data_IF_280155603443
#
_entry.id   IF_280155603443
#
_cell.length_a   1.000
_cell.length_b   1.000
_cell.length_c   1.000
_cell.angle_alpha   90.00
_cell.angle_beta   90.00
_cell.angle_gamma   90.00
#
_symmetry.space_group_name_H-M   'P 1'
#
loop_
_entity.id
_entity.type
_entity.pdbx_description
1 polymer ?
#
# COMPACT_ATOMS: atom_id res chain seq x y z
N UNK A 1 5.43 -30.10 15.99
CA UNK A 1 5.28 -29.42 14.51
C UNK A 1 4.92 -28.15 14.61
N UNK A 2 5.44 -27.42 14.08
CA UNK A 2 5.49 -26.27 13.95
C UNK A 2 5.00 -25.61 12.58
N UNK A 3 4.05 -25.30 12.61
CA UNK A 3 2.88 -25.14 11.46
C UNK A 3 3.60 -23.91 10.67
N UNK A 4 3.89 -24.22 9.22
CA UNK A 4 4.15 -23.36 8.22
C UNK A 4 3.29 -22.40 8.13
N UNK A 5 3.60 -21.70 8.95
CA UNK A 5 2.74 -20.10 9.03
C UNK A 5 2.74 -19.29 7.61
N UNK A 6 2.05 -19.33 6.61
CA UNK A 6 2.30 -18.24 5.31
C UNK A 6 2.80 -17.55 5.12
N UNK A 7 3.87 -17.38 4.40
CA UNK A 7 4.65 -16.28 4.37
C UNK A 7 3.59 -14.82 3.91
N UNK A 8 2.27 -14.87 3.54
CA UNK A 8 1.60 -13.79 3.21
C UNK A 8 0.71 -13.73 5.07
N UNK A 9 0.39 -14.36 5.89
CA UNK A 9 0.26 -14.12 6.89
C UNK A 9 1.10 -13.60 7.71
N UNK A 10 2.42 -13.91 7.82
CA UNK A 10 3.52 -13.19 8.23
C UNK A 10 3.20 -11.61 7.79
N UNK A 11 3.54 -11.32 6.42
CA UNK A 11 3.78 -10.12 5.81
C UNK A 11 2.18 -9.13 6.23
N UNK A 12 1.18 -9.74 6.31
CA UNK A 12 -0.09 -9.23 6.91
C UNK A 12 0.13 -8.70 8.53
N UNK A 13 0.78 -9.63 9.11
CA UNK A 13 0.51 -9.34 10.71
C UNK A 13 2.07 -8.21 10.73
N UNK A 14 2.74 -8.18 9.92
CA UNK A 14 4.09 -6.93 9.90
C UNK A 14 3.33 -5.71 9.38
N UNK A 15 2.79 -5.70 8.21
CA UNK A 15 2.57 -4.66 7.59
C UNK A 15 1.37 -3.75 8.90
N UNK A 16 1.00 -4.70 10.02
CA UNK A 16 -0.08 -3.42 10.79
C UNK A 16 0.72 -2.54 11.39
N UNK A 17 2.26 -2.63 11.64
CA UNK A 17 3.26 -1.38 12.25
C UNK A 17 3.04 -0.35 10.88
N UNK A 18 2.55 1.24 11.11
CA UNK A 18 2.96 2.21 10.20
C UNK A 18 4.13 2.14 9.20
N UNK A 19 5.61 2.19 10.14
CA UNK A 19 6.71 2.20 9.66
C UNK A 19 7.11 0.76 8.79
N UNK A 20 6.60 -0.51 9.81
CA UNK A 20 6.72 -1.25 8.15
C UNK A 20 6.06 -1.17 7.03
N UNK A 21 4.57 -0.76 7.18
CA UNK A 21 3.65 -0.35 5.90
C UNK A 21 4.37 0.90 5.34
N UNK A 22 4.99 1.91 5.79
CA UNK A 22 6.03 3.17 4.97
C UNK A 22 7.24 2.41 4.01
N UNK A 23 7.73 1.74 4.52
CA UNK A 23 9.33 0.80 4.21
C UNK A 23 8.71 0.23 2.94
N UNK A 24 7.53 -0.84 3.31
CA UNK A 24 7.28 -1.60 2.43
C UNK A 24 6.89 -0.75 0.82
N UNK A 25 6.30 0.52 1.00
CA UNK A 25 5.56 0.83 -0.05
C UNK A 25 6.05 1.83 -0.60
N UNK A 26 7.43 1.94 -0.02
CA UNK A 26 8.64 2.68 -1.14
C UNK A 26 9.77 1.94 -1.23
N UNK A 27 9.84 0.62 -0.92
CA UNK A 27 10.89 -0.47 -1.66
C UNK A 27 10.16 -0.77 -3.22
N UNK A 28 8.20 -0.89 -3.32
CA UNK A 28 7.27 -0.96 -3.84
C UNK A 28 7.19 -0.06 -5.17
N UNK A 29 7.69 1.66 -4.55
CA UNK A 29 7.88 2.80 -5.38
C UNK A 29 9.03 2.46 -6.02
N UNK A 30 10.16 2.39 -5.20
CA UNK A 30 11.60 2.52 -6.29
C UNK A 30 11.76 1.30 -7.21
N UNK A 31 11.19 0.31 -7.07
CA UNK A 31 11.36 -0.89 -7.98
C UNK A 31 10.65 -0.14 -9.32
N UNK A 32 9.67 1.12 -9.60
CA UNK A 32 8.86 1.37 -10.24
C UNK A 32 8.32 0.45 -11.46
N UNK A 33 7.52 -0.17 -10.78
CA UNK A 33 6.46 -1.10 -11.08
C UNK A 33 5.08 -0.71 -10.56
N UNK A 34 4.40 0.26 -11.44
CA UNK A 34 2.65 0.32 -10.56
C UNK A 34 2.36 -0.70 -10.41
N UNK A 35 2.35 -1.86 -10.97
CA UNK A 35 1.40 -2.92 -10.62
C UNK A 35 1.86 -3.68 -9.36
N UNK A 36 3.40 -3.51 -9.17
CA UNK A 36 3.93 -4.01 -7.73
C UNK A 36 3.55 -3.24 -6.60
N UNK A 37 3.57 -1.85 -6.79
CA UNK A 37 3.48 -0.66 -5.57
C UNK A 37 1.40 -1.06 -5.83
N UNK A 38 0.98 -1.48 -6.62
CA UNK A 38 -0.93 -1.31 -6.09
C UNK A 38 -1.25 -2.88 -5.39
N UNK A 39 -0.34 -3.92 -5.86
CA UNK A 39 -0.40 -5.46 -5.29
C UNK A 39 -0.17 -4.81 -3.49
N UNK A 40 1.30 -4.29 -3.08
CA UNK A 40 1.53 -3.91 -1.93
C UNK A 40 0.89 -2.65 -1.53
N UNK A 41 0.26 -1.60 -1.68
CA UNK A 41 -1.12 -1.05 -1.21
C UNK A 41 -2.41 -2.05 -0.60
N UNK A 42 -2.53 -3.15 -1.59
CA UNK A 42 -3.80 -4.09 -1.10
C UNK A 42 -3.21 -4.72 0.09
N UNK A 43 -1.70 -5.39 0.20
CA UNK A 43 -1.46 -6.01 1.87
C UNK A 43 -1.63 -5.11 2.92
N UNK A 44 -1.30 -3.77 2.27
CA UNK A 44 -1.73 -3.25 3.18
C UNK A 44 -2.81 -2.90 3.83
N UNK A 45 -3.53 -2.32 2.62
CA UNK A 45 -5.26 -2.35 3.00
C UNK A 45 -5.84 -3.53 3.94
N UNK A 46 -5.20 -4.87 3.59
CA UNK A 46 -5.58 -5.81 4.42
C UNK A 46 -5.34 -6.00 5.95
N UNK A 47 -3.80 -5.43 5.93
CA UNK A 47 -3.08 -5.76 7.41
C UNK A 47 -4.11 -4.61 8.01
N UNK A 48 -4.64 -3.93 7.43
CA UNK A 48 -5.32 -2.48 8.40
C UNK A 48 -7.02 -2.75 8.71
N UNK A 49 -7.33 -4.19 7.98
CA UNK A 49 -8.72 -4.54 8.35
C UNK A 49 -9.08 -4.53 7.08
N UNK A 50 -9.10 -4.60 5.92
CA UNK A 50 -9.40 -5.03 4.62
C UNK A 50 -10.00 -3.67 4.10
N UNK A 51 -10.14 -3.91 2.49
CA UNK A 51 -10.78 -3.18 1.95
C UNK A 51 -12.21 -2.78 2.45
N UNK A 52 -13.12 -3.25 2.88
CA UNK A 52 -13.99 -3.29 3.53
C UNK A 52 -14.25 -1.75 4.59
N UNK A 53 -13.01 -2.04 5.35
CA UNK A 53 -12.25 -1.20 6.87
C UNK A 53 -12.40 0.08 6.15
N UNK A 54 -11.50 0.12 5.07
CA UNK A 54 -11.02 0.66 4.47
C UNK A 54 -12.26 1.71 3.51
N UNK A 55 -12.74 1.28 2.71
CA UNK A 55 -14.25 1.64 2.34
C UNK A 55 -14.74 2.93 3.14
N UNK A 56 -15.63 2.24 4.44
CA UNK A 56 -15.83 2.91 5.23
C UNK A 56 -15.30 3.90 6.06
N UNK A 57 -13.98 3.84 6.49
CA UNK A 57 -13.34 5.16 6.75
C UNK A 57 -13.08 6.26 5.57
N UNK A 58 -13.03 6.12 4.72
CA UNK A 58 -12.90 7.02 3.58
C UNK A 58 -14.03 7.56 3.00
N UNK A 59 -15.26 6.83 3.26
CA UNK A 59 -16.50 7.59 2.72
C UNK A 59 -16.32 6.82 1.19
N UNK A 60 -15.58 5.94 0.84
CA UNK A 60 -15.50 5.79 -0.50
C UNK A 60 -16.59 4.83 -0.78
N UNK A 61 -17.22 4.36 -2.34
CA UNK A 61 -17.58 3.06 -2.79
C UNK A 61 -16.79 1.75 -2.80
N UNK A 62 -16.80 0.84 -2.34
CA UNK A 62 -16.31 -0.38 -2.20
C UNK A 62 -15.84 -0.46 -3.93
N UNK A 63 -17.00 -0.51 -4.72
CA UNK A 63 -16.37 -0.91 -6.32
C UNK A 63 -15.04 0.22 -6.94
N UNK A 64 -15.17 1.23 -6.59
CA UNK A 64 -14.49 2.28 -6.65
C UNK A 64 -13.07 2.03 -6.18
N UNK A 65 -13.09 2.01 -4.69
CA UNK A 65 -11.36 1.05 -3.97
C UNK A 65 -11.18 0.07 -4.89
N UNK A 66 -12.07 -0.92 -5.04
CA UNK A 66 -11.54 -2.45 -5.99
C UNK A 66 -10.99 -1.99 -7.04
N UNK A 67 -11.49 -0.84 -7.78
CA UNK A 67 -11.24 -0.75 -8.76
C UNK A 67 -9.87 0.08 -9.46
N UNK A 68 -9.73 1.40 -8.16
CA UNK A 68 -8.36 2.15 -8.07
C UNK A 68 -7.12 0.84 -7.61
N UNK A 69 -7.00 0.46 -6.60
CA UNK A 69 -6.42 -0.83 -6.10
C UNK A 69 -6.17 -1.98 -6.36
N UNK A 70 -6.84 -2.75 -8.03
CA UNK A 70 -6.59 -3.59 -8.75
C UNK A 70 -5.00 -3.43 -9.49
N UNK A 71 -4.53 -4.46 -10.35
CA UNK A 71 -3.86 -5.01 -10.82
C UNK A 71 -3.57 -3.94 -12.07
N UNK A 72 -4.48 -3.23 -12.78
CA UNK A 72 -4.65 -2.25 -13.84
C UNK A 72 -4.79 -1.02 -13.27
N UNK A 73 -5.04 -0.52 -11.90
CA UNK A 73 -5.62 0.28 -11.00
C UNK A 73 -4.98 1.75 -11.63
N UNK A 74 -5.51 3.01 -11.69
CA UNK A 74 -4.56 4.00 -11.66
C UNK A 74 -5.19 5.24 -10.82
N UNK A 75 -4.79 5.13 -9.39
CA UNK A 75 -5.74 6.06 -8.24
C UNK A 75 -4.97 7.46 -8.57
N UNK A 76 -5.57 8.17 -8.37
CA UNK A 76 -6.16 9.86 -8.95
C UNK A 76 -4.92 10.20 -7.58
N UNK A 77 -4.42 11.23 -7.31
CA UNK A 77 -3.13 11.47 -6.37
C UNK A 77 -4.47 11.92 -5.38
N UNK A 78 -5.09 12.52 -5.12
CA UNK A 78 -6.12 12.61 -3.76
C UNK A 78 -7.07 11.61 -3.39
N UNK A 79 -7.18 10.18 -4.01
CA UNK A 79 -7.62 8.88 -3.82
C UNK A 79 -6.10 8.26 -3.09
N UNK A 80 -5.11 8.71 -3.54
CA UNK A 80 -3.70 8.09 -3.02
C UNK A 80 -3.79 8.32 -1.74
N UNK A 81 -4.07 9.95 -1.91
CA UNK A 81 -3.20 10.84 -0.54
C UNK A 81 -4.23 10.27 0.77
N UNK A 82 -5.50 10.27 0.21
CA UNK A 82 -6.47 9.62 1.21
C UNK A 82 -6.61 8.15 1.78
N UNK A 83 -5.89 7.11 0.64
CA UNK A 83 -5.64 6.15 1.11
C UNK A 83 -4.57 6.16 1.71
N UNK A 84 -3.78 6.78 2.10
CA UNK A 84 -2.27 6.69 2.52
C UNK A 84 -2.37 6.96 3.97
N UNK A 85 -3.49 8.17 3.86
CA UNK A 85 -3.91 8.81 5.25
C UNK A 85 -4.83 7.77 6.19
N UNK A 86 -5.64 7.05 5.46
CA UNK A 86 -5.58 5.99 6.19
C UNK A 86 -5.10 4.72 6.79
N UNK A 87 -4.23 4.91 6.27
CA UNK A 87 -2.92 4.19 7.14
C UNK A 87 -1.84 4.44 7.97
N UNK A 88 -2.36 5.58 8.32
CA UNK A 88 -1.21 6.53 8.94
C UNK A 88 -0.14 7.01 8.46
N UNK A 89 0.01 6.95 6.84
CA UNK A 89 0.78 7.28 6.17
C UNK A 89 0.91 8.95 5.27
N UNK A 90 2.39 9.71 5.24
CA UNK A 90 1.52 10.84 3.92
C UNK A 90 2.87 10.75 2.87
N UNK A 91 2.06 11.44 1.88
CA UNK A 91 3.12 11.48 0.71
C UNK A 91 4.48 12.70 1.21
N UNK A 92 5.14 12.20 0.58
CA UNK A 92 7.07 13.17 0.59
C UNK A 92 7.32 13.11 -0.66
N UNK A 93 7.81 14.14 -0.93
CA UNK A 93 8.95 14.68 -2.36
C UNK A 93 10.35 14.91 -1.84
N UNK A 94 11.54 13.74 -1.82
CA UNK A 94 12.27 13.71 -1.89
C UNK A 94 13.02 14.23 -2.84
N UNK A 95 14.53 14.39 -2.61
CA UNK A 95 15.38 14.69 -3.49
C UNK A 95 15.52 13.21 -4.05
N UNK A 96 15.97 13.14 -5.32
CA UNK A 96 16.40 12.42 -6.14
C UNK A 96 17.57 11.20 -5.49
N UNK A 97 17.60 10.47 -5.29
CA UNK A 97 19.12 9.53 -4.67
C UNK A 97 20.10 10.22 -6.09
N UNK A 98 20.79 10.46 -6.04
CA UNK A 98 21.96 10.68 -7.15
C UNK A 98 22.05 9.39 -8.22
N UNK A 99 21.48 9.60 -9.38
CA UNK A 99 21.68 8.56 -10.29
C UNK A 99 23.09 9.11 -11.22
N UNK A 100 24.16 8.35 -10.08
CA UNK A 100 25.63 8.78 -10.42
C UNK A 100 25.24 9.06 -12.49
N UNK A 101 25.88 9.82 -12.48
CA UNK A 101 25.66 10.00 -13.83
C UNK A 101 26.75 8.94 -14.87
N UNK A 102 26.07 7.87 -15.80
CA UNK A 102 27.29 7.15 -16.19
C UNK A 102 27.14 7.77 -17.64
#
# INVERSE_FOLDING_TARGET
MEASVSYHDELIKYLKDPRAACAYLNTALEEGDRKHFLIALRNVAEAQGGLLTLSRRLRMNRGHLYKILSKGGNPEIDSLHQILRAFGLDLAIVPRKNRKAA
#
